data_IF_005477777640
#
_entry.id   IF_005477777640
#
_cell.length_a   1.000
_cell.length_b   1.000
_cell.length_c   1.000
_cell.angle_alpha   90.00
_cell.angle_beta   90.00
_cell.angle_gamma   90.00
#
_symmetry.space_group_name_H-M   'P 1'
#
loop_
_entity.id
_entity.type
_entity.pdbx_description
1 polymer ?
#
# COMPACT_ATOMS: atom_id res chain seq x y z
N UNK A 1 -6.88 8.52 -0.32
CA UNK A 1 -6.59 7.38 -0.86
C UNK A 1 -5.41 6.99 -1.84
N UNK A 2 -5.80 7.91 -3.19
CA UNK A 2 -5.12 8.02 -4.00
C UNK A 2 -3.25 8.19 -3.30
N UNK A 3 -3.04 9.53 -2.64
CA UNK A 3 -1.39 9.14 -2.26
C UNK A 3 -1.03 7.90 -1.36
N UNK A 4 -2.06 7.46 -0.51
CA UNK A 4 -1.69 6.51 0.03
C UNK A 4 -1.39 4.92 -0.36
N UNK A 5 -2.17 4.68 -1.39
CA UNK A 5 -2.21 3.31 -2.45
C UNK A 5 -0.44 3.84 -3.76
N UNK A 6 -0.31 5.21 -4.09
CA UNK A 6 1.35 4.96 -4.08
C UNK A 6 2.13 5.04 -3.61
N UNK A 7 2.48 5.46 -1.77
CA UNK A 7 3.06 4.95 -0.63
C UNK A 7 3.32 3.77 -0.27
N UNK A 8 2.29 2.91 -0.44
CA UNK A 8 2.23 1.30 0.14
C UNK A 8 2.83 0.79 -1.03
N UNK A 9 2.04 1.34 -2.34
CA UNK A 9 2.81 0.63 -3.94
C UNK A 9 4.74 0.62 -3.78
N UNK A 10 4.67 1.78 -3.47
CA UNK A 10 6.02 2.20 -2.97
C UNK A 10 7.16 1.24 -1.96
N UNK A 11 6.19 1.07 -1.15
CA UNK A 11 7.04 0.81 0.19
C UNK A 11 6.84 -0.98 -0.19
N UNK A 12 5.93 -1.55 -0.63
CA UNK A 12 5.98 -2.75 -1.15
C UNK A 12 7.10 -3.15 -2.38
N UNK A 13 7.29 -2.23 -3.50
CA UNK A 13 8.16 -2.60 -4.68
C UNK A 13 9.58 -2.55 -3.80
N UNK A 14 9.95 -1.79 -2.57
CA UNK A 14 11.25 -1.63 -1.92
C UNK A 14 11.30 -2.73 -0.47
N UNK A 15 10.56 -2.95 -0.07
CA UNK A 15 10.89 -4.16 0.48
C UNK A 15 10.50 -6.10 0.28
N UNK A 16 10.11 -5.95 -1.04
CA UNK A 16 9.80 -7.17 -1.78
C UNK A 16 10.75 -7.46 -2.72
N UNK A 17 11.49 -8.46 -2.61
CA UNK A 17 12.32 -8.42 -3.78
C UNK A 17 11.39 -9.38 -4.52
N UNK A 18 11.88 -9.27 -6.02
CA UNK A 18 11.77 -10.05 -7.45
C UNK A 18 10.24 -9.25 -7.83
N UNK A 19 9.82 -8.45 -7.37
CA UNK A 19 8.57 -7.95 -8.07
C UNK A 19 9.34 -6.97 -9.19
N UNK A 20 8.58 -6.91 -10.00
CA UNK A 20 9.13 -5.60 -11.62
C UNK A 20 7.77 -4.76 -11.23
N UNK A 21 6.46 -5.06 -11.05
CA UNK A 21 5.40 -4.20 -10.97
C UNK A 21 4.66 -4.25 -9.86
N UNK A 22 4.10 -3.36 -9.02
CA UNK A 22 3.08 -2.64 -8.04
C UNK A 22 2.00 -2.49 -8.46
N UNK A 23 0.50 -2.57 -7.95
CA UNK A 23 -0.71 -2.05 -8.67
C UNK A 23 -1.28 -1.91 -7.35
N UNK A 24 -1.84 -1.26 -6.38
CA UNK A 24 -2.47 -0.67 -5.31
C UNK A 24 -3.62 -0.06 -5.47
N UNK A 25 -5.11 -0.31 -5.32
CA UNK A 25 -6.38 -0.02 -4.88
C UNK A 25 -7.09 0.18 -4.05
N UNK A 26 -7.19 1.35 -3.46
CA UNK A 26 -8.37 0.96 -1.96
C UNK A 26 -9.42 1.61 -2.24
N UNK A 27 -10.58 0.92 -2.42
CA UNK A 27 -12.11 1.32 -1.68
C UNK A 27 -12.70 1.66 -0.66
N UNK A 28 -13.06 2.75 0.16
CA UNK A 28 -13.50 3.41 0.62
C UNK A 28 -14.96 2.95 0.44
N UNK A 29 -15.86 2.49 2.26
CA UNK A 29 -16.80 2.86 2.46
C UNK A 29 -17.79 3.78 3.17
N UNK A 30 -18.35 4.63 2.94
CA UNK A 30 -19.50 5.71 3.84
C UNK A 30 -19.69 4.94 4.74
N UNK A 31 -19.12 5.70 6.03
CA UNK A 31 -19.49 5.86 7.53
C UNK A 31 -18.38 4.72 8.16
N UNK A 32 -17.65 4.17 7.41
CA UNK A 32 -16.44 3.20 7.92
C UNK A 32 -14.96 3.98 7.97
N UNK A 33 -14.22 3.85 9.13
CA UNK A 33 -13.00 4.62 9.58
C UNK A 33 -11.88 4.50 8.40
N UNK A 34 -11.46 5.23 7.94
CA UNK A 34 -10.27 5.15 7.13
C UNK A 34 -9.08 4.34 6.78
N UNK A 35 -8.92 3.90 7.82
CA UNK A 35 -7.74 2.71 8.41
C UNK A 35 -8.92 1.37 7.93
N UNK A 36 -9.98 1.36 7.74
CA UNK A 36 -10.88 0.38 7.24
C UNK A 36 -11.50 0.27 5.66
N UNK A 37 -10.43 0.13 4.90
CA UNK A 37 -11.15 -0.09 3.49
C UNK A 37 -12.10 -0.95 3.51
N UNK A 38 -13.31 -1.45 2.53
CA UNK A 38 -14.07 -2.06 2.25
C UNK A 38 -13.78 -2.94 0.84
N UNK A 39 -12.14 -2.51 0.16
CA UNK A 39 -11.40 -3.03 -0.13
C UNK A 39 -10.35 -2.97 -0.24
N UNK A 40 -8.84 -3.69 0.07
CA UNK A 40 -7.65 -2.96 -0.37
C UNK A 40 -6.68 -4.59 -1.24
N UNK A 41 -6.84 -4.13 -2.54
CA UNK A 41 -6.91 -4.67 -3.48
C UNK A 41 -5.02 -4.86 -3.46
N UNK A 42 -4.48 -5.31 -4.03
CA UNK A 42 -3.10 -5.48 -4.39
C UNK A 42 -2.61 -6.62 -5.70
N UNK A 43 -2.09 -5.73 -6.85
CA UNK A 43 -1.23 -6.86 -7.55
C UNK A 43 -0.05 -6.74 -7.57
N UNK A 44 0.64 -7.37 -8.01
CA UNK A 44 2.26 -8.00 -8.21
C UNK A 44 2.40 -8.58 -9.50
N UNK A 45 2.99 -7.78 -10.30
CA UNK A 45 4.13 -8.70 -11.56
C UNK A 45 4.99 -8.94 -10.63
N UNK A 46 5.92 -10.39 -11.04
CA UNK A 46 6.99 -10.55 -10.95
C UNK A 46 8.12 -10.92 -11.39
N UNK A 47 9.14 -10.59 -11.28
CA UNK A 47 10.29 -10.79 -12.22
C UNK A 47 10.75 -12.76 -12.56
N UNK A 48 11.17 -13.02 -13.46
CA UNK A 48 11.44 -14.52 -13.55
C UNK A 48 12.12 -15.30 -12.27
N UNK A 49 11.52 -16.18 -11.61
CA UNK A 49 11.81 -16.76 -10.75
C UNK A 49 11.53 -16.23 -9.48
N UNK A 50 10.48 -15.60 -9.48
CA UNK A 50 10.27 -14.46 -7.93
C UNK A 50 9.29 -15.64 -7.53
N UNK A 51 8.95 -15.86 -5.94
CA UNK A 51 8.27 -16.54 -5.65
C UNK A 51 7.10 -16.20 -5.43
N UNK A 52 5.93 -16.10 -5.83
CA UNK A 52 4.57 -15.39 -5.89
C UNK A 52 4.12 -15.05 -4.20
N UNK A 53 4.00 -16.41 -3.45
CA UNK A 53 3.79 -17.28 -2.27
C UNK A 53 4.65 -16.09 -1.21
N UNK A 54 5.90 -16.45 -0.93
CA UNK A 54 6.56 -15.14 -0.18
C UNK A 54 6.03 -13.68 -0.33
N UNK A 55 6.21 -13.31 -1.64
CA UNK A 55 5.99 -12.08 -1.97
C UNK A 55 4.47 -11.08 -1.29
N UNK A 56 3.48 -12.07 -1.98
CA UNK A 56 1.93 -11.84 -1.35
C UNK A 56 1.86 -11.55 -0.20
N UNK A 57 2.45 -12.95 0.50
CA UNK A 57 2.46 -12.68 2.05
C UNK A 57 2.98 -11.39 2.50
N UNK A 58 4.37 -10.83 2.10
CA UNK A 58 5.08 -9.82 2.72
C UNK A 58 4.53 -8.68 2.47
N UNK A 59 3.74 -8.12 1.40
CA UNK A 59 2.93 -7.66 0.27
C UNK A 59 1.94 -7.06 1.64
N UNK A 60 0.90 -8.32 1.75
CA UNK A 60 -0.11 -8.16 2.88
C UNK A 60 0.16 -7.69 3.89
N UNK A 61 1.40 -7.85 4.73
CA UNK A 61 1.67 -7.47 6.20
C UNK A 61 2.19 -6.36 5.80
N UNK A 62 2.69 -5.46 4.82
CA UNK A 62 3.03 -3.75 4.92
C UNK A 62 1.79 -3.09 4.54
N UNK A 63 1.07 -3.42 3.63
CA UNK A 63 -0.49 -2.88 3.62
C UNK A 63 -1.33 -2.99 4.60
N UNK A 64 -1.42 -4.13 5.38
CA UNK A 64 -1.83 -4.02 6.90
C UNK A 64 -1.18 -3.24 7.44
N UNK A 65 0.34 -2.94 8.00
CA UNK A 65 1.11 -2.21 8.96
C UNK A 65 0.36 -0.78 8.39
N UNK A 66 0.55 -0.21 7.21
CA UNK A 66 0.21 1.03 6.48
C UNK A 66 -1.44 1.46 7.28
N UNK A 67 -1.79 0.88 6.51
CA UNK A 67 -3.48 0.76 7.27
C UNK A 67 -3.36 1.40 8.68
N UNK A 68 -2.72 0.31 9.37
CA UNK A 68 -2.34 0.55 10.75
C UNK A 68 -1.98 2.11 11.12
N UNK A 69 -1.16 2.16 10.70
CA UNK A 69 -0.31 3.04 10.80
C UNK A 69 -0.64 5.06 9.76
N UNK A 70 -1.94 4.69 9.78
CA UNK A 70 -2.52 5.86 8.67
C UNK A 70 -2.64 7.19 9.44
N UNK A 71 -2.93 7.38 10.71
CA UNK A 71 -2.58 8.54 11.48
C UNK A 71 -1.04 9.38 11.06
N UNK A 72 -0.08 8.42 10.94
CA UNK A 72 1.22 9.18 10.79
C UNK A 72 1.37 9.47 8.96
N UNK A 73 1.02 9.05 8.12
CA UNK A 73 0.19 9.13 6.97
C UNK A 73 -0.31 10.87 7.03
N UNK A 74 -1.08 10.54 7.95
CA UNK A 74 -2.22 11.71 7.72
C UNK A 74 -1.27 13.10 8.51
N UNK A 75 -0.50 13.21 9.19
CA UNK A 75 -0.04 14.00 9.80
C UNK A 75 1.18 14.46 8.57
N UNK A 76 1.95 13.86 7.95
CA UNK A 76 2.83 13.54 7.03
C UNK A 76 2.53 14.87 6.25
N UNK A 77 0.47 14.53 5.62
CA UNK A 77 -0.27 14.85 5.07
C UNK A 77 -0.22 16.42 4.98
N UNK A 78 -0.93 16.62 6.42
CA UNK A 78 -0.99 17.86 6.84
C UNK A 78 0.24 19.13 6.97
N UNK A 79 1.09 18.42 7.08
CA UNK A 79 2.32 19.13 7.35
C UNK A 79 3.04 19.39 6.51
N UNK A 80 2.50 18.92 4.85
CA UNK A 80 2.49 19.33 3.37
C UNK A 80 4.13 18.75 3.03
N UNK A 81 4.36 17.41 4.04
CA UNK A 81 5.51 16.74 3.49
C UNK A 81 5.65 15.73 2.54
N UNK A 82 4.06 15.91 2.13
CA UNK A 82 3.53 14.25 1.20
C UNK A 82 3.17 15.72 0.09
N UNK A 83 4.05 16.02 -1.09
CA UNK A 83 3.27 16.22 -2.57
C UNK A 83 1.95 15.83 -3.01
N UNK A 84 1.41 16.99 -2.88
CA UNK A 84 -0.06 16.48 -3.66
C UNK A 84 0.32 17.12 -5.04
N UNK A 85 -0.33 16.94 -5.90
CA UNK A 85 0.21 17.24 -7.30
C UNK A 85 0.34 18.95 -7.69
#
# INVERSE_FOLDING_TARGET
>A
YNLLTYEIANHVYQKVPGIKEVYVWLLSQIGRPINEPKVAGIELILDRGGDFKSASKQATEIIKSELNGINDFTKRLTEGKVSVC
#
